data_IF_802083385317
#
_entry.id   IF_802083385317
#
_cell.length_a   1.000
_cell.length_b   1.000
_cell.length_c   1.000
_cell.angle_alpha   90.00
_cell.angle_beta   90.00
_cell.angle_gamma   90.00
#
_symmetry.space_group_name_H-M   'P 1'
#
loop_
_entity.id
_entity.type
_entity.pdbx_description
1 polymer ?
#
# COMPACT_ATOMS: atom_id res chain seq x y z
N UNK A 1 -12.55 -43.98 -22.18
CA UNK A 1 -11.38 -43.42 -22.36
C UNK A 1 -10.68 -42.19 -21.86
N UNK A 2 -10.32 -41.56 -20.86
CA UNK A 2 -10.30 -41.13 -19.45
C UNK A 2 -8.55 -40.59 -21.08
N UNK A 3 -9.01 -38.90 -21.00
CA UNK A 3 -7.45 -38.30 -21.70
C UNK A 3 -7.25 -37.08 -20.33
N UNK A 4 -6.23 -37.57 -19.74
CA UNK A 4 -5.48 -36.90 -19.02
C UNK A 4 -5.35 -35.35 -19.57
N UNK A 5 -5.14 -34.78 -18.55
CA UNK A 5 -4.62 -33.16 -18.73
C UNK A 5 -2.93 -33.54 -18.57
N UNK A 6 -2.21 -33.14 -19.58
CA UNK A 6 -0.67 -32.64 -19.98
C UNK A 6 -0.22 -32.00 -18.89
N UNK A 7 0.61 -32.06 -17.96
CA UNK A 7 1.48 -31.15 -17.13
C UNK A 7 1.68 -29.84 -17.79
N UNK A 8 1.14 -28.94 -17.55
CA UNK A 8 1.55 -27.18 -18.02
C UNK A 8 2.62 -27.36 -17.03
N UNK A 9 3.88 -27.54 -17.10
CA UNK A 9 4.78 -27.11 -16.46
C UNK A 9 5.05 -25.43 -16.98
N UNK A 10 4.99 -24.06 -16.90
CA UNK A 10 5.20 -22.74 -16.73
C UNK A 10 6.95 -22.94 -17.13
N UNK A 11 7.50 -23.29 -17.78
CA UNK A 11 8.43 -22.86 -18.16
C UNK A 11 9.11 -21.28 -18.23
N UNK A 12 10.06 -21.09 -17.47
CA UNK A 12 10.11 -19.75 -17.44
C UNK A 12 10.46 -18.90 -18.68
N UNK A 13 9.16 -18.36 -19.16
CA UNK A 13 10.08 -17.60 -20.73
C UNK A 13 8.67 -17.58 -21.25
N UNK A 14 7.10 -17.42 -20.95
CA UNK A 14 6.26 -17.05 -21.41
C UNK A 14 6.26 -15.65 -22.31
N UNK A 15 6.26 -15.07 -23.55
CA UNK A 15 6.09 -14.25 -24.71
C UNK A 15 5.94 -12.66 -23.48
N UNK A 16 6.94 -11.67 -23.41
CA UNK A 16 6.09 -10.59 -22.91
C UNK A 16 5.34 -10.15 -23.52
N UNK A 17 3.80 -10.22 -22.84
CA UNK A 17 3.02 -9.30 -23.27
C UNK A 17 3.43 -7.51 -22.80
N UNK A 18 3.52 -6.76 -24.37
CA UNK A 18 3.66 -5.72 -23.74
C UNK A 18 2.67 -4.80 -23.77
N UNK A 19 1.88 -4.90 -22.37
CA UNK A 19 -0.09 -3.94 -22.21
C UNK A 19 0.80 -2.41 -22.67
N UNK A 20 0.36 -1.91 -23.58
CA UNK A 20 0.30 -0.68 -24.12
C UNK A 20 -0.32 0.53 -23.54
N UNK A 21 0.26 1.76 -23.09
CA UNK A 21 0.22 2.94 -22.87
C UNK A 21 -1.71 2.99 -22.55
N UNK A 22 -1.95 2.91 -23.77
CA UNK A 22 -3.31 3.49 -24.31
C UNK A 22 -4.50 2.38 -23.42
N UNK A 23 -3.80 0.80 -23.42
CA UNK A 23 -4.89 0.13 -22.63
C UNK A 23 -4.55 0.69 -20.92
N UNK A 24 -3.49 1.19 -20.65
CA UNK A 24 -3.31 1.00 -18.96
C UNK A 24 -4.37 2.58 -19.02
N UNK A 25 -4.36 3.69 -19.61
CA UNK A 25 -4.96 4.72 -19.38
C UNK A 25 -6.48 4.83 -19.85
N UNK A 26 -7.02 3.30 -20.24
CA UNK A 26 -8.25 3.05 -20.60
C UNK A 26 -8.95 2.45 -18.85
N UNK A 27 -8.14 1.91 -18.36
CA UNK A 27 -8.13 1.11 -16.93
C UNK A 27 -8.26 2.32 -16.07
N UNK A 28 -7.14 3.04 -16.27
CA UNK A 28 -6.74 4.62 -14.93
C UNK A 28 -8.20 4.96 -15.17
N UNK A 29 -8.54 5.83 -16.53
CA UNK A 29 -9.91 6.49 -16.91
C UNK A 29 -11.38 5.41 -16.01
N UNK A 30 -11.30 4.53 -16.68
CA UNK A 30 -12.55 3.71 -15.83
C UNK A 30 -12.78 3.27 -14.59
N UNK A 31 -11.77 3.21 -13.55
CA UNK A 31 -11.72 2.51 -12.07
C UNK A 31 -11.40 3.81 -11.91
N UNK A 32 -10.37 4.46 -12.04
CA UNK A 32 -10.41 5.78 -11.07
C UNK A 32 -10.67 7.04 -11.31
N UNK A 33 -11.04 7.49 -12.73
CA UNK A 33 -11.07 8.68 -13.46
C UNK A 33 -10.19 9.65 -13.56
N UNK A 34 -8.67 9.58 -13.62
CA UNK A 34 -7.49 10.10 -14.02
C UNK A 34 -7.21 10.12 -15.09
N UNK A 35 -7.06 11.53 -16.02
CA UNK A 35 -6.92 11.06 -17.69
C UNK A 35 -5.56 10.83 -18.18
N UNK A 36 -4.51 10.83 -17.37
CA UNK A 36 -3.15 10.40 -17.61
C UNK A 36 -2.41 9.79 -16.20
N UNK A 37 -1.45 9.11 -16.28
CA UNK A 37 -0.36 8.40 -15.30
C UNK A 37 0.76 9.92 -15.04
N UNK A 38 1.00 10.15 -13.53
CA UNK A 38 1.47 10.98 -13.12
C UNK A 38 3.03 10.64 -12.81
N UNK A 39 4.39 11.53 -13.31
CA UNK A 39 5.49 11.45 -12.84
C UNK A 39 5.79 9.82 -13.08
N UNK A 40 6.22 9.11 -12.32
CA UNK A 40 6.86 8.36 -12.95
C UNK A 40 6.52 6.81 -12.84
N UNK A 41 4.91 6.98 -12.36
CA UNK A 41 3.90 6.01 -12.20
C UNK A 41 4.00 4.59 -13.40
N UNK A 42 3.91 5.57 -14.69
CA UNK A 42 3.81 4.65 -15.93
C UNK A 42 4.91 3.79 -15.87
N UNK A 43 6.20 4.32 -15.88
CA UNK A 43 7.25 3.50 -15.82
C UNK A 43 7.61 2.93 -15.24
N UNK A 44 6.92 2.76 -13.96
CA UNK A 44 7.33 1.32 -12.95
C UNK A 44 6.38 0.65 -12.97
N UNK A 45 5.08 0.56 -13.33
CA UNK A 45 3.92 0.16 -14.21
C UNK A 45 4.53 -0.84 -14.92
N UNK A 46 4.76 -0.37 -16.35
CA UNK A 46 5.21 -0.96 -17.57
C UNK A 46 6.82 -1.76 -17.29
N UNK A 47 7.69 -1.52 -16.06
CA UNK A 47 8.65 -2.13 -15.86
C UNK A 47 8.05 -3.73 -15.05
N UNK A 48 7.31 -3.59 -14.02
CA UNK A 48 6.47 -4.73 -13.30
C UNK A 48 5.62 -5.50 -14.16
N UNK A 49 4.66 -5.14 -15.31
CA UNK A 49 4.18 -6.20 -16.35
C UNK A 49 4.95 -6.69 -16.93
N UNK A 50 6.11 -5.95 -17.66
CA UNK A 50 7.43 -6.84 -17.99
C UNK A 50 8.03 -7.47 -17.19
N UNK A 51 7.95 -8.10 -16.14
CA UNK A 51 8.52 -8.90 -15.43
C UNK A 51 9.68 -8.21 -14.89
N UNK A 52 9.93 -6.87 -14.60
CA UNK A 52 11.30 -6.39 -13.80
C UNK A 52 11.23 -5.77 -12.95
N UNK A 53 11.91 -6.63 -11.57
CA UNK A 53 11.81 -5.62 -10.95
C UNK A 53 12.09 -4.20 -10.58
N UNK A 54 11.29 -3.66 -9.63
CA UNK A 54 10.98 -2.04 -9.76
C UNK A 54 11.54 -1.57 -8.35
N UNK A 55 12.50 -0.50 -7.77
CA UNK A 55 12.64 0.51 -6.63
C UNK A 55 11.84 1.47 -7.29
N UNK A 56 11.07 2.26 -6.41
CA UNK A 56 10.05 3.78 -6.74
C UNK A 56 10.08 4.61 -5.55
N UNK A 57 11.03 4.96 -5.94
CA UNK A 57 10.73 6.38 -5.03
C UNK A 57 10.03 7.71 -5.20
N UNK A 58 9.09 7.52 -4.63
CA UNK A 58 8.09 9.03 -4.84
C UNK A 58 7.39 9.71 -3.62
N UNK A 59 7.56 10.92 -3.60
CA UNK A 59 6.60 11.53 -2.57
C UNK A 59 5.13 11.20 -1.94
N UNK A 60 4.71 11.63 -0.47
CA UNK A 60 3.88 10.80 -0.35
C UNK A 60 2.32 11.56 -1.50
N UNK A 61 1.31 10.77 -1.57
CA UNK A 61 0.23 11.80 -2.51
C UNK A 61 0.79 11.69 -4.37
N UNK A 62 1.98 11.18 -4.47
CA UNK A 62 2.65 10.88 -5.51
C UNK A 62 1.91 9.90 -5.99
N UNK A 63 0.96 9.20 -5.96
CA UNK A 63 0.09 7.93 -5.97
C UNK A 63 0.84 6.76 -6.45
N UNK A 64 1.50 6.59 -5.03
CA UNK A 64 2.36 4.76 -5.10
C UNK A 64 1.30 4.43 -5.32
N UNK A 65 0.22 3.86 -4.93
CA UNK A 65 -0.81 2.99 -4.97
C UNK A 65 -1.11 2.50 -6.41
N UNK A 66 -1.31 3.63 -7.28
CA UNK A 66 -1.62 3.27 -8.73
C UNK A 66 -0.19 2.36 -9.22
N UNK A 67 0.56 2.54 -8.79
CA UNK A 67 1.58 1.66 -9.41
C UNK A 67 1.38 0.03 -9.16
N UNK A 68 0.67 -0.41 -8.45
CA UNK A 68 0.62 -1.93 -7.96
C UNK A 68 -1.04 -2.28 -8.30
N UNK A 69 -1.82 -1.32 -8.11
CA UNK A 69 -3.42 -1.18 -8.63
C UNK A 69 -3.54 -1.47 -9.69
N UNK A 70 -3.12 -0.86 -10.82
CA UNK A 70 -3.21 -0.93 -12.37
C UNK A 70 -2.70 -2.16 -13.01
N UNK A 71 -1.40 -2.55 -12.49
CA UNK A 71 -1.10 -4.08 -12.72
C UNK A 71 -1.73 -4.97 -12.50
N UNK A 72 -2.70 -5.08 -11.25
CA UNK A 72 -3.77 -6.00 -10.49
C UNK A 72 -5.07 -6.06 -11.51
N UNK A 73 -5.48 -4.62 -11.98
CA UNK A 73 -6.24 -4.68 -13.33
C UNK A 73 -5.49 -5.44 -14.72
N UNK A 74 -4.48 -5.04 -14.99
CA UNK A 74 -4.39 -4.77 -16.17
C UNK A 74 -3.66 -6.40 -16.52
N UNK A 75 -3.35 -7.23 -15.80
CA UNK A 75 -2.21 -8.82 -15.79
C UNK A 75 -2.93 -9.73 -14.80
N UNK A 76 -4.15 -10.81 -15.63
CA UNK A 76 -4.30 -11.77 -15.05
C UNK A 76 -3.64 -12.38 -13.85
N UNK A 77 -3.92 -12.79 -12.61
CA UNK A 77 -3.39 -13.33 -11.59
C UNK A 77 -3.56 -11.97 -10.21
N UNK A 78 -3.60 -12.77 -8.96
CA UNK A 78 -3.77 -11.73 -7.60
C UNK A 78 -2.34 -10.84 -7.76
N UNK A 79 -2.03 -9.63 -6.90
CA UNK A 79 -1.12 -8.44 -5.98
C UNK A 79 -1.58 -9.01 -5.15
N UNK A 80 0.16 -9.23 -4.60
CA UNK A 80 0.50 -9.38 -3.07
C UNK A 80 1.00 -7.90 -2.82
N UNK A 81 0.29 -7.26 -2.24
CA UNK A 81 0.62 -6.18 -1.28
C UNK A 81 1.01 -6.31 0.36
N UNK A 82 2.48 -6.00 0.87
CA UNK A 82 2.57 -6.05 1.78
C UNK A 82 2.63 -4.75 2.43
N UNK A 83 2.43 -4.31 3.44
CA UNK A 83 2.08 -2.95 4.35
C UNK A 83 2.40 -3.25 5.33
N UNK A 84 2.93 -1.90 5.85
CA UNK A 84 2.76 -2.01 7.84
C UNK A 84 1.28 -1.02 8.29
N UNK A 85 0.61 -0.95 7.45
CA UNK A 85 -0.52 0.34 7.67
C UNK A 85 -1.62 -0.61 7.94
N UNK A 86 -1.83 -1.90 7.79
CA UNK A 86 -2.39 -3.15 8.07
C UNK A 86 -2.42 -3.40 9.58
N UNK A 87 -1.62 -3.43 10.06
CA UNK A 87 -1.38 -3.66 11.75
C UNK A 87 -1.62 -2.57 12.59
N UNK A 88 -1.41 -1.13 11.92
CA UNK A 88 -1.58 0.13 12.96
C UNK A 88 -2.87 0.48 12.79
N UNK A 89 -3.55 0.37 11.58
CA UNK A 89 -5.28 0.75 11.56
C UNK A 89 -5.90 -0.37 10.46
N UNK A 90 -6.40 -1.15 11.21
CA UNK A 90 -7.36 -2.06 10.39
C UNK A 90 -8.27 -1.82 9.65
N UNK A 91 -8.89 -1.12 10.90
CA UNK A 91 -10.23 -0.73 10.05
C UNK A 91 -10.45 0.19 9.33
N UNK A 92 -9.09 1.56 8.98
CA UNK A 92 -8.78 2.16 8.12
C UNK A 92 -8.58 1.55 6.64
N UNK A 93 -7.61 0.07 6.98
CA UNK A 93 -7.48 -0.21 5.63
C UNK A 93 -8.56 -1.09 5.03
N UNK A 94 -9.99 -1.35 5.74
CA UNK A 94 -10.98 -2.04 5.32
C UNK A 94 -11.42 -0.66 5.04
N UNK A 95 -11.65 0.13 5.66
CA UNK A 95 -12.94 1.49 5.28
C UNK A 95 -12.26 2.09 4.07
N UNK A 96 -11.14 2.75 3.78
CA UNK A 96 -10.34 3.37 2.96
C UNK A 96 -9.39 3.15 1.92
N UNK A 97 -8.73 1.80 1.86
CA UNK A 97 -8.06 1.26 0.87
C UNK A 97 -9.05 0.55 0.06
N UNK A 98 -9.46 -1.07 1.33
CA UNK A 98 -10.26 -1.97 0.92
C UNK A 98 -11.57 -1.34 0.33
N UNK A 99 -12.78 -1.12 0.87
CA UNK A 99 -13.52 -0.66 0.66
C UNK A 99 -13.71 0.53 -0.51
N UNK A 100 -12.65 1.37 -0.57
CA UNK A 100 -12.43 2.64 -1.61
C UNK A 100 -12.21 1.66 -2.76
N UNK A 101 -11.69 0.76 -3.18
CA UNK A 101 -10.95 -0.49 -4.23
C UNK A 101 -13.03 -1.23 -4.56
N UNK A 102 -13.35 -1.80 -3.42
CA UNK A 102 -14.85 -2.33 -3.48
C UNK A 102 -15.76 -1.94 -4.44
N UNK A 103 -16.16 -0.41 -3.75
CA UNK A 103 -16.72 0.98 -4.55
C UNK A 103 -16.84 0.44 -6.21
N UNK A 104 -15.33 0.71 -6.65
CA UNK A 104 -14.95 1.09 -7.69
C UNK A 104 -14.87 -0.50 -8.66
N UNK A 105 -15.25 -1.13 -8.09
CA UNK A 105 -15.76 -2.75 -8.41
C UNK A 105 -14.14 -3.77 -8.88
N UNK A 106 -13.02 -3.76 -8.16
CA UNK A 106 -12.17 -4.00 -7.72
C UNK A 106 -12.28 -4.82 -6.26
N UNK A 107 -11.83 -6.57 -6.88
CA UNK A 107 -11.69 -7.50 -5.81
C UNK A 107 -10.86 -7.65 -5.03
N UNK A 108 -10.63 -6.48 -3.94
CA UNK A 108 -9.32 -6.42 -2.87
C UNK A 108 -9.70 -7.41 -1.91
N UNK A 109 -9.10 -7.57 -0.89
CA UNK A 109 -9.00 -8.00 0.47
C UNK A 109 -7.67 -7.95 1.20
N UNK A 110 -8.19 -7.84 2.35
CA UNK A 110 -6.99 -7.80 3.33
C UNK A 110 -6.91 -8.92 4.42
N UNK A 111 -5.58 -9.01 4.87
CA UNK A 111 -5.31 -10.77 5.47
C UNK A 111 -4.57 -9.73 6.79
N UNK A 112 -5.42 -9.81 8.20
CA UNK A 112 -4.09 -9.55 9.26
C UNK A 112 -4.81 -10.19 10.64
N UNK A 113 -4.03 -10.52 11.67
CA UNK A 113 -3.66 -11.03 12.87
C UNK A 113 -5.45 -10.85 13.39
N UNK A 114 -5.77 -9.27 13.31
CA UNK A 114 -7.12 -9.05 13.93
C UNK A 114 -8.66 -9.48 13.46
N UNK A 115 -8.71 -9.97 12.02
CA UNK A 115 -9.68 -10.15 11.34
C UNK A 115 -10.03 -11.87 11.81
N UNK A 116 -11.58 -11.62 12.07
CA UNK A 116 -12.75 -12.98 11.89
C UNK A 116 -11.89 -14.39 11.30
N UNK A 117 -11.98 -15.40 11.90
CA UNK A 117 -11.57 -16.80 11.35
C UNK A 117 -12.57 -17.18 9.94
N UNK A 118 -13.66 -15.99 10.23
CA UNK A 118 -14.48 -16.69 9.05
C UNK A 118 -14.26 -15.61 7.80
N UNK A 119 -13.90 -14.42 8.11
CA UNK A 119 -13.37 -13.65 7.11
C UNK A 119 -12.11 -14.26 6.44
N UNK A 120 -11.24 -14.14 6.91
CA UNK A 120 -9.98 -15.07 6.98
C UNK A 120 -10.23 -16.35 5.67
N UNK A 121 -11.05 -17.56 6.35
CA UNK A 121 -11.27 -18.57 5.77
C UNK A 121 -11.85 -18.38 3.98
N UNK A 122 -13.34 -17.18 3.83
CA UNK A 122 -13.41 -17.18 2.79
C UNK A 122 -12.43 -16.73 1.66
N UNK A 123 -11.75 -15.71 2.35
CA UNK A 123 -10.39 -15.79 1.71
C UNK A 123 -9.60 -16.49 1.05
N UNK A 124 -9.23 -17.37 1.74
CA UNK A 124 -8.43 -18.71 1.36
C UNK A 124 -9.40 -19.78 0.62
N UNK A 125 -10.74 -19.78 0.82
CA UNK A 125 -11.29 -20.36 -0.37
C UNK A 125 -11.69 -19.89 -1.59
N UNK A 126 -11.38 -18.45 -1.86
CA UNK A 126 -11.37 -17.82 -3.18
C UNK A 126 -9.82 -18.12 -3.44
N UNK A 127 -8.93 -17.95 -2.84
CA UNK A 127 -7.56 -18.48 -3.43
C UNK A 127 -7.20 -19.93 -3.69
N UNK A 128 -7.73 -20.62 -3.36
CA UNK A 128 -8.20 -22.21 -3.31
C UNK A 128 -9.25 -22.70 -4.28
N UNK A 129 -9.91 -22.20 -4.74
CA UNK A 129 -11.05 -22.08 -6.08
C UNK A 129 -10.25 -22.29 -7.54
N UNK A 130 -9.23 -22.37 -7.55
CA UNK A 130 -8.35 -22.15 -8.70
C UNK A 130 -8.34 -21.15 -9.63
N UNK A 131 -9.28 -20.15 -9.55
CA UNK A 131 -10.58 -19.01 -10.89
C UNK A 131 -10.60 -18.23 -9.25
N UNK A 132 -9.92 -17.44 -8.67
CA UNK A 132 -9.69 -16.84 -7.71
C UNK A 132 -10.24 -15.11 -8.21
N UNK A 133 -11.25 -14.94 -7.59
CA UNK A 133 -11.93 -13.58 -8.17
C UNK A 133 -10.93 -12.13 -7.73
N UNK A 134 -10.30 -12.35 -6.38
CA UNK A 134 -9.30 -11.93 -5.71
C UNK A 134 -8.41 -11.01 -6.85
N UNK A 135 -8.21 -9.80 -7.15
CA UNK A 135 -6.88 -9.29 -7.62
C UNK A 135 -5.88 -8.44 -6.77
N UNK A 136 -6.69 -8.01 -5.94
CA UNK A 136 -6.16 -7.26 -4.79
C UNK A 136 -5.98 -8.12 -3.79
N UNK A 137 -4.69 -8.76 -2.56
CA UNK A 137 -4.65 -9.12 -1.47
C UNK A 137 -3.52 -8.34 -0.67
N UNK A 138 -3.95 -7.39 0.19
CA UNK A 138 -3.30 -6.97 1.50
C UNK A 138 -2.71 -7.82 2.56
N UNK A 139 -1.92 -7.42 3.07
CA UNK A 139 -0.78 -8.56 4.15
C UNK A 139 0.20 -7.78 4.81
N UNK A 140 0.34 -7.68 6.31
CA UNK A 140 1.15 -7.57 6.93
C UNK A 140 2.46 -8.65 6.88
N UNK A 141 3.50 -7.56 7.04
CA UNK A 141 4.91 -8.14 6.94
C UNK A 141 5.24 -9.60 7.99
N UNK A 142 4.40 -9.48 9.14
CA UNK A 142 4.36 -10.19 10.25
C UNK A 142 3.68 -11.97 9.46
N UNK A 143 2.77 -11.69 8.64
CA UNK A 143 1.91 -12.76 8.24
C UNK A 143 2.75 -13.89 6.93
N UNK A 144 3.42 -12.68 6.24
CA UNK A 144 4.31 -13.21 5.31
C UNK A 144 5.41 -14.22 6.18
N UNK A 145 5.90 -13.41 6.70
CA UNK A 145 6.34 -14.50 7.91
C UNK A 145 6.52 -16.38 8.82
N UNK A 146 5.31 -16.16 8.33
CA UNK A 146 4.30 -17.41 9.11
C UNK A 146 4.88 -18.66 8.14
N UNK A 147 5.26 -19.67 8.58
CA UNK A 147 5.39 -21.04 7.71
C UNK A 147 3.98 -21.18 7.15
N UNK A 148 2.87 -21.06 7.52
CA UNK A 148 1.68 -21.44 6.84
C UNK A 148 0.81 -20.97 5.93
N UNK A 149 1.23 -19.31 5.87
CA UNK A 149 0.86 -18.21 4.83
C UNK A 149 1.49 -18.64 3.53
N UNK A 150 3.07 -18.84 4.14
CA UNK A 150 4.19 -18.71 2.94
C UNK A 150 3.97 -20.03 2.08
N UNK A 151 3.60 -20.82 2.74
CA UNK A 151 3.26 -22.57 2.11
C UNK A 151 1.41 -22.32 1.26
N UNK A 152 0.67 -21.38 1.29
CA UNK A 152 -0.17 -21.20 0.82
C UNK A 152 0.14 -20.29 -0.76
N UNK A 153 0.97 -19.11 -0.52
CA UNK A 153 1.88 -18.41 -1.09
C UNK A 153 2.07 -19.31 -2.53
N UNK A 154 3.18 -20.23 -1.79
CA UNK A 154 3.77 -21.03 -2.55
C UNK A 154 3.27 -21.80 -3.62
N UNK A 155 2.00 -22.37 -2.92
CA UNK A 155 0.88 -23.33 -3.68
C UNK A 155 -0.14 -22.34 -4.92
N UNK A 156 -0.58 -20.90 -4.57
CA UNK A 156 -1.03 -19.79 -5.33
C UNK A 156 0.19 -19.76 -6.28
N UNK A 157 1.38 -19.45 -6.33
CA UNK A 157 2.47 -19.35 -7.52
C UNK A 157 2.49 -20.32 -8.40
N UNK A 158 2.56 -21.71 -8.25
CA UNK A 158 2.69 -23.02 -8.50
C UNK A 158 1.80 -23.47 -9.72
N UNK A 159 0.56 -22.79 -9.33
CA UNK A 159 -0.53 -22.05 -10.24
C UNK A 159 -0.72 -21.41 -11.25
N UNK A 160 0.35 -20.40 -11.08
CA UNK A 160 0.77 -19.44 -12.12
C UNK A 160 -0.27 -18.12 -11.95
N UNK A 161 -0.84 -17.88 -10.39
CA UNK A 161 -1.84 -17.10 -9.98
C UNK A 161 -1.51 -15.94 -8.94
N UNK A 162 -0.02 -15.79 -9.18
CA UNK A 162 0.27 -14.99 -8.41
C UNK A 162 1.41 -13.74 -9.37
N UNK A 163 0.98 -12.83 -9.51
CA UNK A 163 1.07 -11.75 -10.48
C UNK A 163 2.64 -10.51 -10.36
N UNK A 164 2.43 -9.99 -8.97
CA UNK A 164 3.45 -9.15 -8.83
C UNK A 164 3.45 -8.94 -7.08
N UNK A 165 4.69 -8.84 -6.68
CA UNK A 165 4.46 -8.60 -4.74
C UNK A 165 4.72 -7.11 -4.90
N UNK A 166 3.73 -6.12 -3.99
CA UNK A 166 4.24 -5.22 -3.98
C UNK A 166 4.72 -4.54 -2.56
N UNK A 167 5.65 -4.11 -2.13
CA UNK A 167 6.35 -3.42 -0.96
C UNK A 167 6.25 -2.15 -0.23
N UNK A 168 4.65 -1.83 0.16
CA UNK A 168 4.99 0.03 0.54
C UNK A 168 5.37 -0.20 1.98
N UNK A 169 5.82 1.02 1.88
CA UNK A 169 6.65 1.25 2.59
C UNK A 169 8.29 0.61 2.81
N UNK A 170 8.85 0.58 1.48
CA UNK A 170 9.81 -0.44 1.88
C UNK A 170 11.29 0.18 2.81
N UNK A 171 11.32 1.09 3.26
CA UNK A 171 12.29 2.06 3.79
C UNK A 171 12.12 1.56 5.11
N UNK A 172 10.99 0.49 5.41
CA UNK A 172 11.14 -0.05 6.90
C UNK A 172 12.19 -0.61 7.54
N UNK A 173 12.51 -1.29 6.03
CA UNK A 173 13.63 -3.12 6.43
C UNK A 173 15.00 -2.35 6.37
N UNK A 174 15.62 -1.15 6.54
CA UNK A 174 16.71 -0.47 6.70
C UNK A 174 16.61 -0.10 8.17
N UNK A 175 17.60 -0.27 8.91
CA UNK A 175 17.88 0.16 10.34
C UNK A 175 18.02 1.41 10.58
N UNK A 176 18.70 2.05 9.01
CA UNK A 176 18.88 3.48 8.84
C UNK A 176 17.83 4.36 8.58
N UNK A 177 16.60 3.70 8.52
CA UNK A 177 15.28 4.08 8.46
C UNK A 177 14.98 4.51 9.53
N UNK A 178 13.63 5.50 9.76
CA UNK A 178 13.04 6.01 11.03
C UNK A 178 11.61 5.72 11.29
N UNK A 179 11.35 4.55 10.67
CA UNK A 179 10.59 3.51 10.75
C UNK A 179 11.15 1.97 10.68
N UNK A 180 12.12 1.69 11.63
CA UNK A 180 12.83 0.64 10.81
C UNK A 180 11.69 -0.49 11.46
N UNK A 181 11.27 -1.87 10.92
CA UNK A 181 10.27 -3.21 11.38
C UNK A 181 11.34 -4.30 10.93
N UNK A 182 11.35 -5.50 12.58
CA UNK A 182 12.40 -6.63 11.74
C UNK A 182 12.06 -7.13 10.58
N UNK A 183 10.07 -7.47 10.76
CA UNK A 183 9.58 -7.99 9.88
C UNK A 183 9.75 -8.08 8.66
N UNK A 184 10.27 -6.78 8.38
CA UNK A 184 10.68 -6.26 6.49
C UNK A 184 11.95 -7.53 6.49
N UNK A 185 12.36 -7.36 7.17
CA UNK A 185 13.49 -8.51 6.51
C UNK A 185 13.90 -9.55 6.19
N UNK A 186 12.56 -10.30 6.67
CA UNK A 186 12.09 -11.70 6.49
C UNK A 186 11.66 -11.81 4.83
N UNK A 187 10.88 -10.39 4.29
CA UNK A 187 10.90 -10.59 3.39
C UNK A 187 11.43 -11.12 2.23
N UNK A 188 12.87 -11.02 2.68
CA UNK A 188 13.85 -11.72 1.75
C UNK A 188 13.64 -13.23 1.41
N UNK A 189 13.00 -13.82 2.38
CA UNK A 189 12.25 -15.13 1.87
C UNK A 189 11.63 -15.82 0.72
N UNK A 190 10.82 -14.30 0.35
CA UNK A 190 10.02 -14.51 -1.07
C UNK A 190 10.52 -14.46 -2.16
N UNK A 191 12.03 -14.02 -2.20
CA UNK A 191 12.38 -14.00 -3.40
C UNK A 191 12.84 -15.48 -3.71
N UNK A 192 13.24 -16.17 -2.69
CA UNK A 192 13.76 -17.95 -2.61
C UNK A 192 12.76 -18.62 -2.87
N UNK A 193 10.93 -18.91 -2.21
CA UNK A 193 10.12 -19.25 -2.19
C UNK A 193 9.32 -18.88 -3.46
N UNK A 194 9.28 -17.49 -4.21
CA UNK A 194 8.27 -16.83 -5.18
C UNK A 194 9.32 -16.65 -5.98
N UNK A 195 9.96 -17.53 -6.91
CA UNK A 195 10.93 -16.95 -8.19
C UNK A 195 10.17 -16.77 -9.14
N UNK A 196 10.83 -15.49 -9.98
CA UNK A 196 10.47 -15.28 -11.19
C UNK A 196 9.75 -13.88 -10.75
N UNK A 197 8.66 -13.84 -10.20
CA UNK A 197 7.91 -13.01 -9.87
C UNK A 197 8.45 -11.59 -9.51
N UNK A 198 7.78 -10.43 -10.43
CA UNK A 198 8.14 -9.67 -10.20
C UNK A 198 7.92 -8.32 -8.53
N UNK A 199 9.23 -7.93 -8.21
CA UNK A 199 8.81 -7.37 -7.21
C UNK A 199 9.14 -6.02 -7.40
N UNK A 200 7.82 -4.91 -6.54
CA UNK A 200 7.68 -3.55 -6.62
C UNK A 200 8.05 -3.40 -5.15
N UNK A 201 8.95 -2.51 -4.72
CA UNK A 201 9.40 -1.52 -3.47
C UNK A 201 8.79 -0.17 -4.07
N UNK A 202 8.28 0.48 -2.62
CA UNK A 202 7.45 1.18 -3.27
C UNK A 202 8.03 2.65 -1.38
N UNK A 203 8.01 3.25 -1.59
CA UNK A 203 8.61 4.24 -0.19
C UNK A 203 8.46 5.61 -0.78
N UNK A 204 8.10 6.63 0.28
CA UNK A 204 8.24 8.33 0.04
C UNK A 204 9.35 8.95 0.14
N UNK A 205 10.37 8.02 1.38
CA UNK A 205 11.35 8.64 1.43
C UNK A 205 12.39 7.22 2.28
N UNK A 206 13.73 7.91 1.30
CA UNK A 206 14.62 6.98 1.41
C UNK A 206 16.14 7.77 0.59
N UNK A 207 16.86 8.30 1.91
CA UNK A 207 18.32 8.76 1.57
C UNK A 207 19.10 7.21 1.11
N UNK A 208 20.01 7.65 0.09
CA UNK A 208 20.75 7.01 -0.99
C UNK A 208 21.39 5.70 0.02
N UNK A 209 21.60 5.78 1.01
CA UNK A 209 21.90 4.36 1.90
C UNK A 209 20.95 3.28 2.03
N UNK A 210 19.74 3.66 2.53
CA UNK A 210 18.75 3.43 3.07
C UNK A 210 18.00 2.53 1.43
N UNK A 211 18.37 3.34 0.27
CA UNK A 211 17.54 2.77 -1.27
C UNK A 211 18.80 1.57 -1.25
N UNK A 212 19.70 1.81 -0.78
CA UNK A 212 20.81 0.59 -0.88
C UNK A 212 20.55 -0.91 -0.21
N UNK A 213 20.04 -0.39 1.23
CA UNK A 213 19.43 -1.29 2.11
C UNK A 213 18.32 -2.47 1.42
N UNK A 214 16.84 -1.32 1.15
CA UNK A 214 15.93 -1.66 0.79
C UNK A 214 16.27 -2.85 -0.33
N UNK A 215 17.03 -2.21 -1.72
CA UNK A 215 17.24 -3.24 -2.34
C UNK A 215 18.17 -4.55 -2.41
N UNK A 216 19.19 -4.29 -1.53
CA UNK A 216 19.98 -5.76 -1.01
C UNK A 216 19.14 -6.77 -0.34
N UNK A 217 18.20 -5.86 0.39
CA UNK A 217 17.78 -6.69 1.80
C UNK A 217 16.03 -7.33 1.25
N UNK A 218 15.81 -6.56 0.33
CA UNK A 218 14.68 -7.50 -0.34
C UNK A 218 15.02 -8.55 -1.40
N UNK A 219 16.47 -8.53 -1.93
CA UNK A 219 17.29 -9.04 -2.83
C UNK A 219 16.77 -8.82 -4.09
N UNK A 220 16.39 -7.70 -4.74
CA UNK A 220 15.75 -7.06 -5.89
C UNK A 220 17.08 -7.55 -6.96
N UNK A 221 16.35 -7.76 -8.09
CA UNK A 221 17.50 -8.47 -9.43
C UNK A 221 17.07 -7.49 -10.21
N UNK A 222 18.20 -6.60 -10.56
CA UNK A 222 18.23 -5.77 -11.47
C UNK A 222 17.17 -4.88 -11.74
N UNK A 223 16.91 -4.05 -10.49
CA UNK A 223 15.91 -3.63 -10.51
C UNK A 223 15.90 -1.87 -11.23
N UNK A 224 14.51 -1.64 -11.90
CA UNK A 224 14.71 -0.42 -12.44
C UNK A 224 14.45 0.34 -11.26
N UNK A 225 15.55 1.65 -11.04
CA UNK A 225 15.80 2.66 -9.73
C UNK A 225 14.76 3.81 -10.60
N UNK A 226 13.52 3.79 -9.97
CA UNK A 226 12.70 5.36 -10.06
C UNK A 226 12.81 5.96 -9.06
N UNK A 227 13.27 7.58 -9.22
CA UNK A 227 13.12 8.69 -8.08
C UNK A 227 12.47 9.55 -9.14
N UNK A 228 11.69 10.30 -7.49
CA UNK A 228 10.81 11.52 -7.84
C UNK A 228 11.33 12.81 -6.95
N UNK A 229 11.47 13.61 -7.61
CA UNK A 229 11.75 15.39 -7.36
C UNK A 229 10.68 15.31 -6.17
N UNK A 230 11.89 15.72 -5.10
CA UNK A 230 10.83 15.99 -3.54
C UNK A 230 9.88 17.08 -3.89
N UNK A 231 10.05 18.17 -5.08
CA UNK A 231 9.53 19.30 -5.39
C UNK A 231 7.94 19.55 -5.30
N UNK A 232 7.37 19.82 -4.39
CA UNK A 232 6.11 20.31 -4.82
C UNK A 232 5.47 21.51 -4.96
N UNK A 233 5.34 22.03 -6.28
CA UNK A 233 5.31 23.59 -6.94
C UNK A 233 3.74 23.68 -6.28
N UNK A 234 3.39 23.27 -6.01
CA UNK A 234 1.74 23.50 -4.97
C UNK A 234 1.63 23.90 -3.39
N UNK A 235 3.11 23.73 -2.74
CA UNK A 235 3.15 23.75 -1.69
C UNK A 235 4.34 25.10 -1.12
N UNK A 236 4.13 26.04 -0.97
CA UNK A 236 4.78 27.05 -1.13
C UNK A 236 5.39 27.32 0.50
N UNK A 237 7.10 27.34 0.54
CA UNK A 237 7.69 27.70 1.61
C UNK A 237 7.65 28.70 1.78
N UNK A 238 7.03 29.73 2.84
CA UNK A 238 6.95 30.94 3.48
C UNK A 238 8.69 31.16 4.77
N UNK A 239 9.49 31.28 4.58
CA UNK A 239 10.82 31.64 5.74
C UNK A 239 9.56 32.27 7.04
N UNK A 240 9.61 32.07 8.31
CA UNK A 240 9.09 32.58 9.25
C UNK A 240 9.63 34.15 9.52
N UNK A 241 11.18 33.99 9.31
CA UNK A 241 11.69 35.80 9.31
C UNK A 241 11.62 36.39 8.28
N UNK A 242 11.31 36.21 7.22
CA UNK A 242 11.25 37.36 5.95
C UNK A 242 9.48 37.66 5.85
N UNK A 243 8.53 36.89 6.52
CA UNK A 243 7.39 37.30 6.76
C UNK A 243 7.70 38.90 7.89
N UNK A 244 8.14 38.52 8.92
CA UNK A 244 8.30 38.85 10.05
C UNK A 244 8.91 40.39 9.95
N UNK A 245 10.36 40.28 8.52
CA UNK A 245 10.95 41.50 8.25
C UNK A 245 9.85 42.46 7.30
N UNK A 246 8.73 41.10 6.38
CA UNK A 246 7.79 42.34 6.06
C UNK A 246 6.49 42.92 6.53
N UNK A 247 6.25 42.09 8.02
CA UNK A 247 5.27 43.09 8.89
C UNK A 247 5.62 44.52 9.43
N UNK A 248 7.17 44.46 9.52
CA UNK A 248 7.60 45.68 10.26
C UNK A 248 7.82 46.35 9.32
N UNK A 249 7.83 46.45 8.07
CA UNK A 249 8.20 47.13 7.39
C UNK A 249 7.00 47.82 6.25
N UNK A 250 5.62 47.18 6.80
CA UNK A 250 4.59 47.41 5.71
C UNK A 250 3.30 48.07 6.90
N UNK A 251 2.53 49.14 5.95
CA UNK A 251 1.62 50.40 7.22
C UNK A 251 0.52 49.04 6.99
N UNK A 252 -0.42 49.69 8.22
CA UNK A 252 -1.62 49.07 9.46
C UNK A 252 -2.66 48.42 8.16
N UNK A 253 -2.57 48.18 6.63
CA UNK A 253 -3.12 47.18 6.25
C UNK A 253 -2.54 45.89 5.77
N UNK A 254 -1.29 45.59 6.21
CA UNK A 254 -0.61 44.00 5.79
C UNK A 254 -1.28 43.35 7.63
N UNK A 255 -0.64 44.34 8.48
CA UNK A 255 -0.99 43.57 9.68
C UNK A 255 -2.63 42.85 9.93
N UNK A 256 -3.64 43.56 9.92
CA UNK A 256 -4.74 42.84 9.62
C UNK A 256 -4.69 41.66 8.65
N UNK A 257 -4.03 41.59 7.60
CA UNK A 257 -4.42 40.41 6.79
C UNK A 257 -3.38 39.26 7.16
N UNK A 258 -2.29 39.97 7.98
CA UNK A 258 -1.85 38.59 8.52
C UNK A 258 -2.56 38.20 9.86
N UNK A 259 -2.94 38.98 10.73
CA UNK A 259 -3.92 38.38 11.52
C UNK A 259 -5.32 37.15 11.41
N UNK A 260 -5.53 37.67 10.08
CA UNK A 260 -6.59 36.98 9.69
C UNK A 260 -6.03 35.30 8.67
N UNK A 261 -4.70 35.67 8.28
CA UNK A 261 -4.18 34.20 8.42
C UNK A 261 -3.70 33.62 9.20
N UNK A 262 -3.23 34.28 10.02
CA UNK A 262 -2.92 33.15 11.53
C UNK A 262 -3.90 32.91 11.94
N UNK A 263 -5.07 33.59 12.17
CA UNK A 263 -6.58 32.77 12.45
C UNK A 263 -7.12 32.16 11.87
N UNK A 264 -6.86 31.77 10.64
CA UNK A 264 -7.58 30.88 9.53
C UNK A 264 -6.29 29.54 9.87
N UNK A 265 -5.01 30.10 10.38
CA UNK A 265 -3.70 28.73 10.40
C UNK A 265 -4.39 28.01 12.00
N UNK A 266 -4.60 28.78 13.19
CA UNK A 266 -5.06 28.72 14.13
C UNK A 266 -6.33 27.70 13.94
N UNK A 267 -7.28 28.54 13.00
CA UNK A 267 -8.12 27.25 13.42
C UNK A 267 -8.19 26.08 12.85
N UNK A 268 -7.36 26.18 11.47
CA UNK A 268 -6.94 24.69 10.57
C UNK A 268 -6.12 23.75 11.83
N UNK A 269 -5.27 24.28 12.45
CA UNK A 269 -4.66 23.77 13.24
C UNK A 269 -5.57 23.16 14.62
N UNK A 270 -6.37 23.61 14.90
CA UNK A 270 -7.33 23.33 16.34
C UNK A 270 -8.42 22.38 15.77
N UNK A 271 -8.86 22.58 13.86
CA UNK A 271 -9.59 21.76 13.72
C UNK A 271 -8.76 20.14 13.69
N UNK A 272 -7.72 20.51 13.07
CA UNK A 272 -6.63 19.18 12.78
C UNK A 272 -6.67 18.82 14.53
N UNK A 273 -6.17 19.21 15.45
CA UNK A 273 -6.16 18.38 16.64
C UNK A 273 -7.56 18.26 17.15
N UNK A 274 -8.64 18.35 16.98
CA UNK A 274 -10.28 18.59 17.71
C UNK A 274 -10.31 17.39 16.77
N UNK A 275 -10.30 17.21 15.08
CA UNK A 275 -10.04 15.54 14.55
C UNK A 275 -9.40 14.64 15.18
N UNK A 276 -8.20 14.92 15.80
CA UNK A 276 -7.69 14.35 16.41
C UNK A 276 -7.94 13.70 17.76
N UNK A 277 -8.14 14.72 18.50
CA UNK A 277 -8.56 14.29 19.66
C UNK A 277 -10.20 13.50 19.96
N UNK A 278 -10.98 13.78 18.49
CA UNK A 278 -12.18 13.48 18.43
C UNK A 278 -12.38 11.73 18.11
N UNK A 279 -11.41 11.61 17.13
CA UNK A 279 -10.36 9.81 16.87
C UNK A 279 -10.14 9.17 17.99
N UNK A 280 -9.12 10.02 18.88
CA UNK A 280 -9.26 9.25 20.05
C UNK A 280 -10.26 9.12 21.29
N UNK A 281 -10.88 10.12 20.71
CA UNK A 281 -12.18 9.90 22.31
C UNK A 281 -13.40 8.98 21.40
N UNK A 282 -13.40 8.62 19.97
CA UNK A 282 -14.02 7.65 19.41
C UNK A 282 -13.01 6.18 19.96
N UNK A 283 -12.29 6.28 19.66
CA UNK A 283 -11.69 5.14 20.36
C UNK A 283 -11.77 4.54 21.36
N UNK A 284 -11.33 5.26 22.14
CA UNK A 284 -11.54 5.23 24.09
C UNK A 284 -12.97 5.15 24.08
N UNK A 285 -14.09 5.67 23.34
CA UNK A 285 -15.32 5.15 24.05
C UNK A 285 -15.61 3.59 23.58
N UNK A 286 -14.86 3.16 22.08
CA UNK A 286 -15.38 1.70 21.45
C UNK A 286 -15.32 0.98 22.97
N UNK A 287 -13.82 1.11 23.28
CA UNK A 287 -13.10 0.72 23.88
C UNK A 287 -13.96 0.51 25.46
N UNK A 288 -14.50 0.99 25.88
CA UNK A 288 -15.56 1.24 26.84
C UNK A 288 -17.00 0.50 26.79
N UNK A 289 -16.71 0.67 25.42
CA UNK A 289 -18.11 0.13 24.77
C UNK A 289 -18.27 -1.55 24.71
N UNK A 290 -16.92 -1.76 24.51
CA UNK A 290 -16.46 -3.44 24.64
C UNK A 290 -16.07 -4.42 25.43
N UNK A 291 -15.95 -3.27 26.35
CA UNK A 291 -15.50 -3.64 28.02
C UNK A 291 -16.55 -3.84 28.42
N UNK A 292 -17.82 -2.93 28.77
CA UNK A 292 -19.43 -2.83 28.83
C UNK A 292 -20.21 -3.94 28.42
N UNK A 293 -19.79 -4.23 27.00
CA UNK A 293 -20.81 -5.73 26.21
C UNK A 293 -20.09 -6.78 26.98
N UNK A 294 -18.84 -7.26 27.01
CA UNK A 294 -18.19 -8.38 27.82
C UNK A 294 -18.69 -8.56 29.25
N UNK A 295 -19.06 -7.37 29.41
CA UNK A 295 -19.86 -7.50 31.06
C UNK A 295 -21.14 -7.65 31.30
N UNK A 296 -21.91 -7.58 30.04
CA UNK A 296 -23.12 -8.48 29.99
C UNK A 296 -23.46 -9.54 29.22
N UNK A 297 -22.67 -10.00 29.03
CA UNK A 297 -22.75 -11.18 28.23
C UNK A 297 -22.19 -12.24 29.53
N UNK A 298 -21.33 -11.87 30.15
CA UNK A 298 -21.50 -12.48 31.55
C UNK A 298 -22.02 -12.81 32.35
N UNK A 299 -23.00 -12.12 32.47
CA UNK A 299 -24.43 -11.56 33.31
C UNK A 299 -25.41 -12.36 33.14
N UNK A 300 -25.43 -13.11 31.74
CA UNK A 300 -26.86 -13.41 31.04
C UNK A 300 -26.31 -14.91 31.35
N UNK A 301 -25.74 -16.08 31.54
CA UNK A 301 -25.07 -16.83 31.60
C UNK A 301 -25.75 -17.52 32.49
N UNK A 302 -26.39 -17.13 33.73
CA UNK A 302 -26.55 -17.62 35.44
C UNK A 302 -28.29 -17.27 35.60
N UNK A 303 -29.16 -18.49 34.63
CA UNK A 303 -30.76 -18.41 35.25
C UNK A 303 -30.63 -19.44 33.92
#
# INVERSE_FOLDING_TARGET
MSKSPLPLQNVCGSEKQVIKKEALVKILRWHFGHSDFRGKQLEAIQAVLSGRDCFCLMPTGGGKSMCYQIPALAKQGIVLVVSPLIEVFPFFCQENQVGALKEKGIAAEYLSSTQTIKAKNKIYEDLESGKPALRLLYVTPELIATPGFMAKLTKIHGRGLLSLIAIDEAHCVSTWGHDFRPSYRKLSLLRNRLPCIPVLALTATAVPKVQEDVIESLSLQNPLVLKSSFNRPNIYYEDPTEIAKSVVHSSRSSEWRLRERMESLQRAEENYYRSKNNQEKQVSKVDKNSISGTLRESGSREY
#
